data_IF_634243081076
#
_entry.id   IF_634243081076
#
_cell.length_a   1.000
_cell.length_b   1.000
_cell.length_c   1.000
_cell.angle_alpha   90.00
_cell.angle_beta   90.00
_cell.angle_gamma   90.00
#
_symmetry.space_group_name_H-M   'P 1'
#
loop_
_entity.id
_entity.type
_entity.pdbx_description
1 polymer ?
#
# COMPACT_ATOMS: atom_id res chain seq x y z
N UNK A 1 68.42 5.48 -33.78
CA UNK A 1 67.45 4.96 -34.51
C UNK A 1 66.49 4.82 -33.65
N UNK A 2 65.40 5.12 -33.72
CA UNK A 2 63.89 5.12 -32.71
C UNK A 2 63.94 3.07 -32.96
N UNK A 3 62.90 3.03 -32.11
CA UNK A 3 62.22 2.14 -31.64
C UNK A 3 61.07 2.36 -30.45
N UNK A 4 60.12 2.80 -31.03
CA UNK A 4 58.56 3.12 -29.99
C UNK A 4 57.92 2.02 -30.10
N UNK A 5 57.89 1.45 -29.19
CA UNK A 5 57.36 -0.17 -28.54
C UNK A 5 55.82 0.22 -28.07
N UNK A 6 54.88 0.06 -28.90
CA UNK A 6 53.66 0.04 -29.11
C UNK A 6 52.62 -0.62 -27.85
N UNK A 7 51.87 0.30 -26.91
CA UNK A 7 51.83 -0.47 -25.86
C UNK A 7 49.83 -0.28 -27.13
N UNK A 8 49.64 -1.39 -26.73
CA UNK A 8 48.07 -1.56 -27.57
C UNK A 8 47.08 -1.31 -26.71
N UNK A 9 46.06 -0.16 -27.05
CA UNK A 9 45.07 0.06 -26.20
C UNK A 9 44.27 -1.41 -26.38
N UNK A 10 43.87 -1.85 -25.36
CA UNK A 10 42.88 -3.25 -24.89
C UNK A 10 41.45 -2.71 -25.10
N UNK A 11 40.56 -2.13 -26.22
CA UNK A 11 39.79 -2.06 -26.05
C UNK A 11 38.36 -3.34 -25.61
N UNK A 12 38.18 -3.13 -24.40
CA UNK A 12 37.04 -4.37 -23.56
C UNK A 12 35.94 -3.78 -23.46
N UNK A 13 35.35 -4.13 -25.28
CA UNK A 13 33.81 -3.96 -25.76
C UNK A 13 32.96 -4.93 -24.69
N UNK A 14 32.69 -4.99 -23.77
CA UNK A 14 31.26 -5.65 -22.99
C UNK A 14 30.12 -5.36 -24.22
N UNK A 15 29.59 -6.33 -25.00
CA UNK A 15 28.66 -6.86 -25.82
C UNK A 15 27.63 -6.90 -24.23
N UNK A 16 26.79 -6.08 -23.55
CA UNK A 16 25.74 -6.88 -22.90
C UNK A 16 24.50 -7.27 -23.81
N UNK A 17 24.93 -8.48 -24.05
CA UNK A 17 23.26 -8.74 -24.42
C UNK A 17 22.33 -8.61 -23.56
N UNK A 18 21.32 -7.64 -23.88
CA UNK A 18 20.14 -7.22 -23.75
C UNK A 18 19.24 -8.33 -23.90
N UNK A 19 19.28 -9.15 -23.80
CA UNK A 19 17.94 -10.75 -24.06
C UNK A 19 16.55 -9.36 -24.17
N UNK A 20 15.95 -9.16 -25.24
CA UNK A 20 14.61 -8.92 -25.55
C UNK A 20 14.08 -9.91 -24.95
N UNK A 21 13.28 -10.01 -23.69
CA UNK A 21 12.28 -10.68 -22.89
C UNK A 21 10.85 -9.99 -23.22
N UNK A 22 10.34 -10.30 -23.91
CA UNK A 22 8.99 -10.21 -24.23
C UNK A 22 8.07 -10.46 -22.18
N UNK A 23 8.36 -9.74 -22.08
CA UNK A 23 7.54 -9.95 -20.72
C UNK A 23 6.45 -8.61 -20.79
N UNK A 24 5.40 -9.18 -21.69
CA UNK A 24 4.24 -8.74 -22.05
C UNK A 24 3.23 -9.37 -21.44
N UNK A 25 3.54 -10.35 -20.03
CA UNK A 25 2.31 -10.73 -19.19
C UNK A 25 1.92 -9.41 -18.95
N UNK A 26 1.02 -8.74 -19.48
CA UNK A 26 -0.56 -8.52 -18.95
C UNK A 26 -0.99 -9.64 -18.63
N UNK A 27 -1.39 -9.45 -17.17
CA UNK A 27 -2.26 -10.35 -16.32
C UNK A 27 -3.40 -9.92 -17.07
N UNK A 28 -3.98 -10.63 -17.97
CA UNK A 28 -5.57 -10.68 -18.77
C UNK A 28 -5.94 -11.02 -17.24
N UNK A 29 -7.06 -9.90 -16.71
CA UNK A 29 -7.66 -9.27 -15.95
C UNK A 29 -8.90 -10.29 -16.35
N UNK A 30 -9.30 -11.66 -15.74
CA UNK A 30 -10.11 -12.61 -15.53
C UNK A 30 -10.67 -11.74 -14.90
N UNK A 31 -12.14 -11.17 -15.63
CA UNK A 31 -13.20 -10.56 -14.95
C UNK A 31 -13.78 -11.21 -14.11
N UNK A 32 -13.51 -11.54 -12.71
CA UNK A 32 -14.33 -12.59 -11.59
C UNK A 32 -15.82 -11.65 -11.52
N UNK A 33 -16.54 -12.01 -12.71
CA UNK A 33 -17.36 -12.12 -12.49
C UNK A 33 -18.17 -12.22 -9.93
N UNK A 34 -17.69 -11.67 -9.73
CA UNK A 34 -17.64 -11.44 -8.32
C UNK A 34 -19.48 -11.64 -8.41
N UNK A 35 -19.97 -12.38 -7.91
CA UNK A 35 -21.64 -12.41 -7.66
C UNK A 35 -21.90 -11.39 -6.08
N UNK A 36 -22.02 -10.24 -6.93
CA UNK A 36 -21.87 -9.34 -5.33
C UNK A 36 -23.29 -9.49 -4.76
N UNK A 37 -23.49 -10.19 -4.49
CA UNK A 37 -24.88 -10.35 -3.45
C UNK A 37 -24.37 -11.18 -2.20
N UNK A 38 -22.82 -10.40 -2.01
CA UNK A 38 -23.29 -10.42 -0.65
C UNK A 38 -23.43 -9.07 0.29
N UNK A 39 -24.65 -9.89 1.29
CA UNK A 39 -25.42 -8.81 1.74
C UNK A 39 -24.58 -7.73 2.49
N UNK A 40 -24.48 -6.58 2.05
CA UNK A 40 -23.50 -5.62 2.82
C UNK A 40 -24.42 -5.76 4.34
N UNK A 41 -23.58 -6.40 5.16
CA UNK A 41 -24.90 -6.11 6.50
C UNK A 41 -24.04 -4.70 7.12
N UNK A 42 -24.89 -3.79 6.62
CA UNK A 42 -25.26 -2.18 7.32
C UNK A 42 -23.84 -1.54 7.40
N UNK A 43 -22.87 -1.60 6.45
CA UNK A 43 -21.67 -0.77 6.60
C UNK A 43 -21.74 0.82 7.06
N UNK A 44 -21.63 1.12 8.41
CA UNK A 44 -21.63 2.54 8.96
C UNK A 44 -21.69 3.73 7.84
N UNK A 45 -21.01 3.18 7.03
CA UNK A 45 -20.32 4.30 5.88
C UNK A 45 -20.82 5.02 4.93
N UNK A 46 -21.84 4.12 4.62
CA UNK A 46 -23.20 4.26 3.96
C UNK A 46 -23.98 5.84 3.99
N UNK A 47 -24.22 6.28 5.02
CA UNK A 47 -24.77 7.64 6.25
C UNK A 47 -23.89 8.84 5.47
N UNK A 48 -22.68 8.61 4.59
CA UNK A 48 -21.97 9.84 4.20
C UNK A 48 -22.42 10.57 2.28
N UNK A 49 -23.51 9.30 1.79
CA UNK A 49 -23.17 9.69 0.99
C UNK A 49 -22.57 9.68 -0.64
N UNK A 50 -21.37 10.46 -0.11
CA UNK A 50 -19.70 10.58 -1.05
C UNK A 50 -18.65 10.02 -0.64
N UNK A 51 -18.65 9.10 0.20
CA UNK A 51 -17.60 8.55 0.65
C UNK A 51 -16.64 9.44 1.61
N UNK A 52 -15.78 8.69 2.70
CA UNK A 52 -14.99 9.20 2.98
C UNK A 52 -13.95 8.38 3.40
N UNK A 53 -12.42 8.67 4.01
CA UNK A 53 -11.60 8.13 3.77
C UNK A 53 -12.06 6.73 4.21
N UNK A 54 -12.57 6.00 5.04
CA UNK A 54 -12.77 5.01 5.66
C UNK A 54 -13.66 4.13 5.16
N UNK A 55 -14.42 4.76 4.06
CA UNK A 55 -15.52 3.69 3.18
C UNK A 55 -14.83 3.60 1.75
N UNK A 56 -14.09 4.50 1.33
CA UNK A 56 -12.83 4.50 0.37
C UNK A 56 -11.58 3.62 0.94
N UNK A 57 -11.21 3.22 1.87
CA UNK A 57 -10.40 2.55 2.08
C UNK A 57 -10.51 1.12 2.12
N UNK A 58 -12.24 1.05 2.85
CA UNK A 58 -12.91 -0.48 2.65
C UNK A 58 -12.94 -1.06 1.39
N UNK A 59 -13.36 -0.01 0.39
CA UNK A 59 -13.96 -0.51 -1.32
C UNK A 59 -12.19 -0.84 -1.56
N UNK A 60 -11.43 -0.04 -1.09
CA UNK A 60 -10.02 -0.87 -1.65
C UNK A 60 -9.33 -2.05 -0.88
N UNK A 61 -9.84 -2.59 0.12
CA UNK A 61 -9.94 -3.85 0.94
C UNK A 61 -10.64 -4.76 -0.31
N UNK A 62 -11.78 -4.80 0.06
CA UNK A 62 -12.70 -5.02 -1.29
C UNK A 62 -12.44 -5.75 -2.74
N UNK A 63 -11.54 -4.72 -3.30
CA UNK A 63 -10.83 -4.72 -4.67
C UNK A 63 -9.38 -5.40 -4.35
N UNK A 64 -8.47 -5.03 -3.47
CA UNK A 64 -7.28 -5.92 -3.19
C UNK A 64 -7.01 -6.84 -2.39
N UNK A 65 -7.53 -6.70 -1.57
CA UNK A 65 -7.29 -7.97 -0.48
C UNK A 65 -7.97 -9.15 -0.57
N UNK A 66 -7.58 -10.10 0.02
CA UNK A 66 -7.96 -11.73 -0.44
C UNK A 66 -9.26 -11.26 0.44
N UNK A 67 -9.71 -10.49 2.01
CA UNK A 67 -10.93 -10.78 2.06
C UNK A 67 -11.16 -9.53 2.93
N UNK A 68 -12.35 -8.29 3.06
CA UNK A 68 -12.35 -7.76 4.05
C UNK A 68 -12.66 -7.94 5.66
N UNK A 69 -12.45 -7.35 6.45
CA UNK A 69 -13.05 -6.97 7.91
C UNK A 69 -14.13 -6.34 8.26
N UNK A 70 -14.63 -6.48 9.12
CA UNK A 70 -16.11 -5.74 9.59
C UNK A 70 -14.83 -4.70 10.36
N UNK A 71 -15.93 -3.56 10.20
CA UNK A 71 -15.33 -2.63 10.91
C UNK A 71 -16.58 -1.78 11.63
N UNK A 72 -16.31 -1.80 13.34
CA UNK A 72 -18.24 -0.95 14.25
C UNK A 72 -18.02 -0.10 13.53
N UNK A 73 -19.57 0.12 13.44
CA UNK A 73 -20.30 1.59 13.43
C UNK A 73 -19.93 3.02 14.52
N UNK A 74 -19.13 2.65 15.36
CA UNK A 74 -18.84 3.10 16.31
C UNK A 74 -17.37 3.83 15.65
N UNK A 75 -16.53 2.93 15.53
CA UNK A 75 -15.09 3.17 14.98
C UNK A 75 -14.54 4.74 14.03
N UNK A 76 -13.95 5.36 14.57
CA UNK A 76 -13.39 6.10 13.42
C UNK A 76 -11.85 5.62 12.81
N UNK A 77 -10.98 6.39 12.16
CA UNK A 77 -10.49 5.68 11.28
C UNK A 77 -9.02 5.29 12.16
N UNK A 78 -8.97 5.63 12.78
CA UNK A 78 -7.67 5.61 13.96
C UNK A 78 -7.99 4.57 14.98
N UNK A 79 -9.52 4.22 15.28
CA UNK A 79 -9.83 2.76 16.06
C UNK A 79 -9.24 1.60 14.94
N UNK A 80 -8.97 1.65 13.55
CA UNK A 80 -8.72 0.23 13.31
C UNK A 80 -7.77 -0.39 13.31
N UNK A 81 -6.68 0.48 13.95
CA UNK A 81 -5.66 -0.60 14.84
C UNK A 81 -5.89 -1.36 15.90
N UNK A 82 -7.06 -1.30 16.57
CA UNK A 82 -7.68 -2.05 17.35
C UNK A 82 -7.99 -3.88 16.60
N UNK A 83 -8.69 -3.67 15.47
CA UNK A 83 -8.62 -4.78 15.08
C UNK A 83 -7.88 -5.92 14.73
N UNK A 84 -6.64 -4.84 14.87
CA UNK A 84 -4.99 -6.23 14.81
C UNK A 84 -5.25 -7.25 15.69
N UNK A 85 -5.25 -8.81 15.33
CA UNK A 85 -5.43 -10.04 15.68
C UNK A 85 -6.38 -10.85 15.44
N UNK A 86 -7.54 -9.75 14.78
CA UNK A 86 -8.87 -10.64 14.30
C UNK A 86 -8.44 -11.49 12.93
N UNK A 87 -8.46 -12.67 12.75
CA UNK A 87 -8.77 -13.44 12.11
C UNK A 87 -10.03 -13.98 10.65
N UNK A 88 -9.80 -14.38 9.78
CA UNK A 88 -10.90 -14.70 8.84
C UNK A 88 -9.87 -15.57 8.08
N UNK A 89 -11.18 -16.54 7.61
CA UNK A 89 -10.79 -17.94 7.17
C UNK A 89 -11.58 -17.87 5.57
N UNK A 90 -10.58 -18.11 4.57
CA UNK A 90 -11.58 -18.00 3.32
C UNK A 90 -10.43 -19.28 2.31
N UNK A 91 -11.35 -19.01 2.08
CA UNK A 91 -10.71 -20.48 0.61
C UNK A 91 -9.48 -21.35 1.56
N UNK A 92 -9.77 -21.88 2.51
CA UNK A 92 -8.64 -22.77 3.27
C UNK A 92 -7.71 -22.42 3.82
N UNK A 93 -7.77 -21.03 3.67
CA UNK A 93 -6.64 -19.63 4.30
C UNK A 93 -6.83 -19.33 5.75
N UNK A 94 -6.30 -19.14 6.66
CA UNK A 94 -6.32 -18.63 8.02
C UNK A 94 -5.85 -16.53 7.62
N UNK A 95 -6.13 -16.03 7.39
CA UNK A 95 -5.72 -14.66 8.00
C UNK A 95 -5.38 -14.23 8.77
N UNK A 96 -4.66 -13.69 9.24
CA UNK A 96 -5.00 -12.64 10.72
C UNK A 96 -4.28 -11.40 10.36
N UNK A 97 -5.00 -10.34 10.86
CA UNK A 97 -4.46 -8.77 10.83
C UNK A 97 -3.57 -8.28 11.45
N UNK A 98 -2.70 -8.00 10.80
CA UNK A 98 -1.45 -7.91 11.48
C UNK A 98 -1.04 -5.76 11.27
N UNK A 99 -0.41 -5.65 12.57
CA UNK A 99 0.06 -4.31 12.61
C UNK A 99 1.46 -4.32 12.16
N UNK A 100 2.16 -3.35 11.27
CA UNK A 100 3.32 -3.09 10.83
C UNK A 100 3.83 -1.63 10.81
N UNK A 101 5.33 -1.25 11.27
CA UNK A 101 5.83 0.04 10.86
C UNK A 101 6.36 0.10 9.71
N UNK A 102 6.93 -1.03 8.74
CA UNK A 102 7.42 -1.21 7.46
C UNK A 102 6.49 -1.02 6.51
N UNK A 103 5.83 0.07 5.54
CA UNK A 103 5.06 -0.06 4.49
C UNK A 103 5.49 -1.06 3.60
N UNK A 104 4.12 -1.92 3.04
CA UNK A 104 4.47 -2.76 1.76
C UNK A 104 3.03 -2.02 0.58
N UNK A 105 3.12 -2.26 -0.55
CA UNK A 105 2.20 -2.07 -1.79
C UNK A 105 0.82 -2.78 -1.40
N UNK A 106 -0.52 -2.14 -1.07
CA UNK A 106 -1.37 -3.14 -0.60
C UNK A 106 -2.02 -2.75 0.92
N UNK A 107 -1.13 -2.19 1.49
CA UNK A 107 -1.48 -2.67 3.00
C UNK A 107 -2.56 -0.85 3.25
N UNK A 108 -3.01 -1.17 4.27
CA UNK A 108 -4.16 0.08 4.69
C UNK A 108 -2.56 0.91 5.53
N UNK A 109 -2.63 2.40 5.11
CA UNK A 109 -1.93 3.27 6.81
C UNK A 109 -3.18 3.73 7.96
N UNK A 110 -2.90 3.33 8.28
CA UNK A 110 -3.63 4.06 9.55
C UNK A 110 -2.55 5.54 10.21
N UNK A 111 -3.17 6.41 9.85
CA UNK A 111 -2.74 7.64 10.48
C UNK A 111 -3.99 7.74 11.59
N UNK A 112 -2.99 8.07 13.28
CA UNK A 112 -3.71 8.59 14.40
C UNK A 112 -3.98 9.75 14.36
N UNK A 113 -4.69 10.05 15.35
CA UNK A 113 -5.41 11.97 15.43
C UNK A 113 -4.17 12.92 16.21
N UNK A 114 -2.71 12.05 16.42
CA UNK A 114 -1.04 13.18 17.07
C UNK A 114 -0.39 13.24 15.74
N UNK A 115 -0.63 12.74 14.75
CA UNK A 115 -0.25 12.85 13.05
C UNK A 115 -0.37 14.39 12.10
N UNK A 116 -1.38 14.35 11.96
CA UNK A 116 -2.03 15.32 10.89
C UNK A 116 -3.11 15.80 10.97
N UNK A 117 -3.28 16.19 12.13
CA UNK A 117 -4.47 17.08 13.50
C UNK A 117 -6.04 16.30 12.98
N UNK A 118 -5.88 15.23 12.07
CA UNK A 118 -7.35 14.28 11.70
C UNK A 118 -7.89 13.95 13.39
N UNK A 119 -8.49 14.78 13.73
CA UNK A 119 -9.06 13.85 15.50
C UNK A 119 -9.94 12.66 15.64
N UNK A 120 -10.40 12.51 14.42
CA UNK A 120 -10.54 10.70 14.16
C UNK A 120 -9.91 10.03 13.38
N UNK A 121 -8.27 10.22 13.41
CA UNK A 121 -7.60 10.03 12.55
C UNK A 121 -7.68 9.81 10.75
N UNK A 122 -7.44 9.32 10.42
CA UNK A 122 -7.26 8.89 8.53
C UNK A 122 -6.69 7.63 8.45
N UNK A 123 -7.36 6.90 7.14
CA UNK A 123 -7.08 5.38 6.53
C UNK A 123 -6.78 6.08 5.03
N UNK A 124 -5.89 5.32 4.68
CA UNK A 124 -5.29 5.38 3.13
C UNK A 124 -5.07 4.04 2.52
N UNK A 125 -5.39 3.89 1.05
CA UNK A 125 -4.30 2.64 0.59
C UNK A 125 -3.22 2.77 -0.22
N UNK A 126 -2.19 2.29 0.10
CA UNK A 126 -0.89 2.64 -0.28
C UNK A 126 -1.01 1.98 -1.40
N UNK A 127 -0.59 2.29 -2.05
CA UNK A 127 0.08 1.95 -3.74
C UNK A 127 1.10 2.21 -3.89
N UNK A 128 1.79 2.97 -3.11
CA UNK A 128 3.02 2.64 -4.18
C UNK A 128 4.55 3.16 -2.57
N UNK A 129 5.83 2.59 -2.72
CA UNK A 129 7.05 3.17 -1.97
C UNK A 129 7.96 3.14 -2.95
N UNK A 130 8.58 4.39 -1.97
CA UNK A 130 10.03 5.14 -2.89
C UNK A 130 10.46 5.17 -1.67
N UNK A 131 11.45 4.30 -1.46
CA UNK A 131 13.12 4.78 -1.17
C UNK A 131 14.45 5.53 -1.89
N UNK A 132 14.55 6.74 -1.26
CA UNK A 132 15.50 7.22 -1.80
C UNK A 132 16.71 7.10 -0.34
N UNK A 133 18.04 6.71 -0.86
CA UNK A 133 19.00 6.61 0.02
C UNK A 133 20.21 7.44 -0.19
N UNK A 134 20.57 8.36 0.87
CA UNK A 134 21.58 9.08 0.63
C UNK A 134 22.84 9.22 1.93
N UNK A 135 23.91 9.41 1.03
CA UNK A 135 25.50 9.62 2.05
C UNK A 135 25.74 10.99 2.20
N UNK A 136 25.83 11.96 3.43
CA UNK A 136 25.72 12.74 3.97
C UNK A 136 27.37 12.48 4.59
N UNK A 137 28.04 13.18 2.96
CA UNK A 137 29.64 13.26 3.40
C UNK A 137 30.11 14.39 4.58
N UNK A 138 29.27 15.20 4.84
CA UNK A 138 30.08 16.05 5.90
C UNK A 138 29.82 15.53 7.46
N UNK A 139 28.36 14.36 7.52
CA UNK A 139 28.49 14.04 8.81
C UNK A 139 29.11 12.39 8.81
N UNK A 140 29.27 11.57 7.62
CA UNK A 140 29.97 10.48 7.37
C UNK A 140 28.59 9.59 7.61
N UNK A 141 26.92 9.75 7.43
CA UNK A 141 26.26 8.95 7.75
C UNK A 141 25.57 8.65 6.16
N UNK A 142 25.02 7.50 6.32
CA UNK A 142 23.86 7.35 5.57
C UNK A 142 22.08 7.70 5.64
N UNK A 143 21.94 8.18 5.27
CA UNK A 143 20.64 8.75 5.29
C UNK A 143 19.35 8.00 4.58
N UNK A 144 18.19 7.64 4.75
CA UNK A 144 17.22 7.11 4.14
C UNK A 144 16.06 8.20 4.65
N UNK A 145 15.75 8.16 3.03
CA UNK A 145 13.95 8.92 3.07
C UNK A 145 13.32 8.07 2.54
N UNK A 146 12.09 7.90 3.15
CA UNK A 146 11.19 6.48 2.80
C UNK A 146 9.44 7.75 2.13
N UNK A 147 9.21 7.75 1.20
CA UNK A 147 7.76 7.89 0.92
C UNK A 147 6.74 6.88 0.28
N UNK A 148 5.61 7.05 1.10
CA UNK A 148 4.13 6.12 0.63
C UNK A 148 3.74 6.93 -0.28
N UNK A 149 3.07 6.18 -1.61
CA UNK A 149 2.54 6.82 -2.43
C UNK A 149 0.94 5.96 -1.85
N UNK A 150 0.18 7.05 -1.75
CA UNK A 150 -1.94 6.22 -1.23
C UNK A 150 -2.51 6.58 -2.29
N UNK A 151 -3.62 6.10 -2.74
CA UNK A 151 -4.80 6.83 -2.98
C UNK A 151 -5.86 6.81 -1.28
N UNK A 152 -6.60 8.13 -1.16
CA UNK A 152 -7.39 8.08 -0.47
C UNK A 152 -8.17 9.04 -0.53
N UNK A 153 -9.68 9.13 -0.04
CA UNK A 153 -10.37 10.26 0.15
C UNK A 153 -11.20 10.64 1.45
N UNK A 154 -11.24 11.83 1.66
CA UNK A 154 -11.95 12.35 2.87
C UNK A 154 -12.96 12.81 3.05
N UNK A 155 -13.72 13.69 4.42
CA UNK A 155 -14.87 13.94 4.94
C UNK A 155 -15.08 15.39 3.91
N UNK A 156 -15.94 15.42 2.79
CA UNK A 156 -16.08 16.61 2.12
C UNK A 156 -15.23 16.46 1.42
N UNK A 157 -15.02 15.62 0.36
CA UNK A 157 -13.69 15.36 -0.40
C UNK A 157 -14.74 16.67 -1.74
N UNK A 158 -13.95 17.53 -2.15
CA UNK A 158 -13.84 17.85 -3.70
C UNK A 158 -12.71 18.15 -4.70
N UNK A 159 -13.70 18.38 -5.53
CA UNK A 159 -13.30 17.99 -6.72
C UNK A 159 -11.68 18.80 -7.14
N UNK A 160 -11.64 19.76 -6.46
CA UNK A 160 -9.93 20.38 -6.49
C UNK A 160 -8.71 19.51 -6.00
N UNK A 161 -9.37 19.27 -5.24
CA UNK A 161 -8.52 17.97 -4.32
C UNK A 161 -8.08 16.79 -4.08
N UNK A 162 -9.49 16.34 -4.59
CA UNK A 162 -9.69 15.29 -5.16
C UNK A 162 -10.25 14.96 -6.37
N UNK A 163 -9.80 14.89 -7.36
CA UNK A 163 -10.35 14.86 -8.95
C UNK A 163 -10.91 13.61 -9.48
N UNK A 164 -10.28 12.43 -8.50
CA UNK A 164 -10.85 11.39 -9.32
C UNK A 164 -11.72 10.82 -8.82
N UNK A 165 -12.68 9.88 -9.37
CA UNK A 165 -13.71 8.96 -8.76
C UNK A 165 -13.82 7.71 -9.08
N UNK A 166 -14.04 6.91 -7.66
CA UNK A 166 -14.24 5.78 -7.87
C UNK A 166 -15.71 5.65 -7.21
N UNK A 167 -16.82 4.94 -7.95
CA UNK A 167 -18.05 4.70 -7.71
C UNK A 167 -18.54 6.05 -7.43
N UNK A 168 -18.84 6.23 -6.31
CA UNK A 168 -19.42 7.62 -5.86
C UNK A 168 -18.71 8.21 -4.89
N UNK A 169 -17.25 7.98 -4.81
CA UNK A 169 -16.37 8.20 -3.93
C UNK A 169 -15.43 9.14 -4.71
N UNK A 170 -15.14 10.72 -4.04
CA UNK A 170 -13.79 11.34 -4.77
C UNK A 170 -12.88 10.80 -4.32
N UNK A 171 -11.87 10.93 -4.61
CA UNK A 171 -10.41 10.39 -4.43
C UNK A 171 -9.21 10.98 -4.92
N UNK A 172 -7.75 11.10 -4.47
CA UNK A 172 -6.80 11.37 -5.18
C UNK A 172 -5.64 10.22 -5.07
N UNK A 173 -5.22 10.42 -5.69
CA UNK A 173 -3.41 9.97 -4.87
C UNK A 173 -2.64 10.93 -4.40
N UNK A 174 -1.96 10.79 -3.08
CA UNK A 174 -1.27 11.57 -2.45
C UNK A 174 0.17 11.23 -2.14
N UNK A 175 1.23 11.25 -1.62
CA UNK A 175 2.65 10.95 -0.83
C UNK A 175 3.00 11.93 0.30
N UNK A 176 3.21 10.36 1.12
CA UNK A 176 3.62 11.12 2.71
C UNK A 176 4.83 10.58 2.88
N UNK A 177 5.81 11.63 3.27
CA UNK A 177 6.98 11.25 3.81
C UNK A 177 6.84 10.22 5.05
N UNK A 178 7.30 9.23 5.36
CA UNK A 178 7.65 8.62 6.44
C UNK A 178 8.59 8.45 7.21
N UNK A 179 9.57 8.83 6.59
CA UNK A 179 10.81 9.16 7.16
C UNK A 179 11.49 9.58 6.05
N UNK A 180 12.56 10.62 7.01
CA UNK A 180 13.30 11.55 6.48
C UNK A 180 14.64 11.88 7.07
N UNK A 181 15.81 11.43 6.69
CA UNK A 181 16.95 10.58 7.41
C UNK A 181 16.69 9.46 8.50
N UNK A 182 16.83 10.00 9.50
CA UNK A 182 16.89 8.94 10.84
C UNK A 182 15.47 9.14 11.66
N UNK A 183 15.16 10.44 11.40
CA UNK A 183 13.71 11.01 11.58
C UNK A 183 12.34 10.25 11.43
N UNK A 184 11.04 9.78 12.13
CA UNK A 184 10.19 9.04 11.90
C UNK A 184 9.42 10.46 11.54
N UNK A 185 8.49 10.46 10.58
CA UNK A 185 7.66 11.45 10.17
C UNK A 185 6.13 12.00 10.98
N UNK A 186 5.94 10.37 10.81
CA UNK A 186 4.45 10.63 11.60
C UNK A 186 4.85 9.03 12.46
N UNK A 187 4.78 9.60 13.94
CA UNK A 187 5.45 8.47 14.65
C UNK A 187 4.31 7.21 15.22
N UNK A 188 3.41 7.76 15.03
CA UNK A 188 2.05 6.94 15.60
C UNK A 188 1.37 6.36 14.24
N UNK A 189 1.75 6.71 13.21
CA UNK A 189 1.16 5.83 11.91
C UNK A 189 1.79 4.47 11.74
N UNK A 190 0.91 3.90 11.47
CA UNK A 190 0.92 2.21 11.02
C UNK A 190 0.71 1.67 9.91
N UNK A 191 0.89 -0.08 9.49
CA UNK A 191 0.44 0.10 8.59
C UNK A 191 -0.66 -1.06 8.76
N UNK A 192 -1.79 -1.74 8.63
CA UNK A 192 -2.41 -3.04 8.36
C UNK A 192 -2.59 -3.69 7.04
N UNK A 193 -2.27 -5.04 7.40
CA UNK A 193 -2.12 -5.99 6.55
C UNK A 193 -2.76 -7.28 6.75
N UNK A 194 -3.21 -7.81 6.02
CA UNK A 194 -3.46 -9.42 6.31
C UNK A 194 -2.34 -10.29 6.28
N UNK A 195 -1.72 -11.12 6.89
CA UNK A 195 -0.82 -12.51 6.83
C UNK A 195 -1.15 -13.76 7.49
N UNK A 196 -1.00 -14.67 5.99
CA UNK A 196 -1.35 -15.71 6.21
C UNK A 196 -0.89 -16.86 7.63
N UNK A 197 -1.69 -16.82 8.03
CA UNK A 197 -0.94 -18.02 9.61
C UNK A 197 -1.31 -19.60 9.62
N UNK A 198 -2.41 -19.49 8.98
CA UNK A 198 -1.72 -21.42 8.31
C UNK A 198 -3.04 -21.69 7.46
N UNK A 199 -2.35 -22.47 6.00
CA UNK A 199 -2.84 -22.83 4.76
C UNK A 199 -2.80 -24.41 5.20
N UNK A 200 -4.56 -24.81 4.86
CA UNK A 200 -4.60 -26.14 4.53
C UNK A 200 -4.64 -26.08 2.83
N UNK A 201 -3.46 -27.43 3.16
CA UNK A 201 -3.66 -27.97 1.88
C UNK A 201 -4.26 -28.76 1.94
N UNK A 202 -5.42 -28.10 1.23
CA UNK A 202 -6.46 -29.31 0.75
C UNK A 202 -6.27 -30.16 -0.09
N UNK A 203 -5.81 -31.20 0.42
CA UNK A 203 -5.61 -32.25 -0.52
C UNK A 203 -6.80 -32.79 -0.97
N UNK A 204 -7.03 -32.86 -2.72
CA UNK A 204 -8.65 -32.81 -3.14
C UNK A 204 -7.95 -34.43 -3.64
N UNK A 205 -8.75 -35.19 -2.82
CA UNK A 205 -8.86 -36.45 -2.69
C UNK A 205 -9.40 -36.98 -4.08
N UNK A 206 -9.01 -37.30 -5.08
CA UNK A 206 -9.30 -38.29 -6.00
C UNK A 206 -10.76 -37.89 -6.68
#
# INVERSE_FOLDING_TARGET
MKLIKNQKKLVLVFMFFVSLIPNSAYAEQTSIQVDNQKKHFSNPYDLFGKGNCAYFAWDMMDLFWPVTFEVPGAYDAKDWVDLVGSKVTQNGKMYKLIKDKTPQVGDIVVFSDKDIGFSRGHVAFVTGINQNCSFDVKNKDFKTDIDIQVMESANYASNYNFPNMYEKCLYRSYRYSVMQGDKIVYPDMCFLRWKVVVGYQVNNGM
#
